data_IF_998360980350
#
_entry.id   IF_998360980350
#
_cell.length_a   1.000
_cell.length_b   1.000
_cell.length_c   1.000
_cell.angle_alpha   90.00
_cell.angle_beta   90.00
_cell.angle_gamma   90.00
#
_symmetry.space_group_name_H-M   'P 1'
#
loop_
_entity.id
_entity.type
_entity.pdbx_description
1 polymer ?
#
# COMPACT_ATOMS: atom_id res chain seq x y z
N UNK A 1 -4.58 -38.25 -2.50
CA UNK A 1 -3.40 -37.22 -2.37
C UNK A 1 -4.28 -35.31 -2.41
N UNK A 2 -4.61 -34.91 -1.65
CA UNK A 2 -4.54 -33.32 -1.94
C UNK A 2 -3.97 -32.48 -2.26
N UNK A 3 -4.56 -31.85 -3.19
CA UNK A 3 -3.63 -31.04 -3.71
C UNK A 3 -3.71 -30.14 -2.61
N UNK A 4 -2.81 -29.39 -2.26
CA UNK A 4 -2.25 -28.41 -1.50
C UNK A 4 -3.24 -27.13 -1.76
N UNK A 5 -3.92 -26.33 -0.81
CA UNK A 5 -4.53 -25.36 -0.92
C UNK A 5 -4.57 -24.40 -1.97
N UNK A 6 -4.07 -23.85 -2.42
CA UNK A 6 -3.37 -22.55 -3.19
C UNK A 6 -3.37 -21.78 -2.14
N UNK A 7 -1.84 -21.57 -1.43
CA UNK A 7 -1.47 -20.41 -0.69
C UNK A 7 -1.57 -19.22 -1.45
N UNK A 8 -2.91 -18.91 -1.21
CA UNK A 8 -2.77 -17.41 -1.92
C UNK A 8 -1.79 -16.19 -0.95
N UNK A 9 -0.56 -15.70 -1.82
CA UNK A 9 -0.19 -15.48 -1.31
C UNK A 9 -0.49 -14.04 -1.20
N UNK A 10 -0.53 -13.99 0.42
CA UNK A 10 -0.91 -12.93 1.07
C UNK A 10 0.42 -11.33 0.81
N UNK A 11 0.03 -10.47 -0.41
CA UNK A 11 0.69 -9.68 -0.63
C UNK A 11 0.11 -8.17 -0.56
N UNK A 12 0.77 -7.63 0.45
CA UNK A 12 0.16 -5.91 0.15
C UNK A 12 1.05 -5.28 -0.62
N UNK A 13 -0.05 -4.71 -0.80
CA UNK A 13 0.82 -3.40 -2.37
C UNK A 13 0.50 -2.18 -1.64
N UNK A 14 1.46 -1.40 -1.18
CA UNK A 14 2.00 -0.30 -0.72
C UNK A 14 2.13 0.44 -1.61
N UNK A 15 1.53 1.92 -1.86
CA UNK A 15 1.57 3.06 -2.66
C UNK A 15 1.66 4.15 -1.74
N UNK A 16 3.42 4.58 -1.59
CA UNK A 16 3.74 5.84 -1.33
C UNK A 16 4.09 7.23 -2.25
N UNK A 17 3.62 8.16 -1.87
CA UNK A 17 3.97 9.31 -2.55
C UNK A 17 5.19 9.70 -2.33
N UNK A 18 5.98 10.18 -3.52
CA UNK A 18 7.34 10.12 -3.80
C UNK A 18 7.69 11.48 -3.48
N UNK A 19 8.66 11.39 -2.92
CA UNK A 19 9.35 13.03 -2.34
C UNK A 19 9.88 13.59 -3.30
N UNK A 20 10.01 14.71 -3.63
CA UNK A 20 10.58 15.07 -5.21
C UNK A 20 12.01 15.22 -5.44
N UNK A 21 12.86 15.05 -4.06
CA UNK A 21 13.90 14.99 -4.12
C UNK A 21 14.27 13.30 -3.81
N UNK A 22 13.66 12.70 -4.37
CA UNK A 22 14.17 11.54 -3.70
C UNK A 22 14.42 10.16 -5.20
N UNK A 23 15.15 10.18 -5.28
CA UNK A 23 16.30 9.15 -6.89
C UNK A 23 16.53 8.10 -6.17
N UNK A 24 15.55 7.20 -7.12
CA UNK A 24 16.37 5.72 -6.92
C UNK A 24 16.10 4.83 -8.39
N UNK A 25 17.11 4.15 -8.34
CA UNK A 25 17.12 3.15 -9.59
C UNK A 25 16.23 1.62 -9.57
N UNK A 26 16.52 0.93 -10.07
CA UNK A 26 15.91 -0.44 -10.84
C UNK A 26 16.69 -0.96 -10.10
N UNK A 27 15.92 -2.04 -8.95
CA UNK A 27 16.36 -2.80 -8.21
C UNK A 27 17.56 -2.04 -6.56
N UNK A 28 16.76 -0.84 -6.74
CA UNK A 28 16.94 -0.13 -5.05
C UNK A 28 16.02 -0.74 -4.13
N UNK A 29 16.38 -0.41 -3.15
CA UNK A 29 15.24 -0.47 -1.70
C UNK A 29 15.32 0.18 -0.89
N UNK A 30 14.07 0.38 -0.26
CA UNK A 30 13.79 1.41 1.19
C UNK A 30 13.81 0.88 2.17
N UNK A 31 14.19 1.44 3.14
CA UNK A 31 13.67 0.96 4.65
C UNK A 31 12.42 1.63 5.33
N UNK A 32 11.58 0.82 5.40
CA UNK A 32 10.46 0.97 6.00
C UNK A 32 9.91 1.10 7.62
N UNK A 33 9.15 2.25 8.23
CA UNK A 33 9.48 2.07 9.29
C UNK A 33 7.60 2.92 9.52
N UNK A 34 7.09 1.51 9.93
CA UNK A 34 5.26 2.39 10.30
C UNK A 34 5.20 2.02 11.69
N UNK A 35 5.13 3.56 12.66
CA UNK A 35 4.55 3.62 13.94
C UNK A 35 3.79 2.27 14.51
N UNK A 36 2.33 2.45 13.86
CA UNK A 36 1.36 1.58 14.33
C UNK A 36 1.16 0.24 14.05
N UNK A 37 2.31 -0.24 13.42
CA UNK A 37 2.86 -1.69 13.37
C UNK A 37 3.99 -1.74 14.33
N UNK A 38 4.98 -1.31 14.40
CA UNK A 38 6.38 -1.36 15.02
C UNK A 38 7.30 -0.20 15.02
N UNK A 39 7.60 0.60 16.11
CA UNK A 39 7.52 2.24 16.49
C UNK A 39 9.33 2.52 16.60
N UNK A 40 9.92 1.29 16.51
CA UNK A 40 11.63 1.40 16.63
C UNK A 40 11.83 0.16 15.63
N UNK A 41 11.03 -0.03 14.53
CA UNK A 41 11.71 -1.25 13.69
C UNK A 41 11.84 -0.78 12.30
N UNK A 42 13.01 -0.80 11.63
CA UNK A 42 13.05 -0.59 10.25
C UNK A 42 13.08 -1.50 9.27
N UNK A 43 12.50 -2.00 8.52
CA UNK A 43 12.66 -3.10 7.51
C UNK A 43 12.88 -2.47 5.95
N UNK A 44 13.57 -3.46 5.83
CA UNK A 44 14.10 -3.32 4.04
C UNK A 44 13.30 -3.71 3.21
N UNK A 45 12.68 -2.94 1.79
CA UNK A 45 12.05 -3.79 0.90
C UNK A 45 12.34 -3.16 -0.40
N UNK A 46 12.09 -3.89 -1.73
CA UNK A 46 12.55 -3.45 -2.63
C UNK A 46 11.49 -2.77 -3.84
N UNK A 47 11.81 -1.56 -4.26
CA UNK A 47 11.03 -0.68 -4.93
C UNK A 47 10.81 -1.70 -6.23
N UNK A 48 9.02 -1.50 -6.54
CA UNK A 48 8.74 -2.44 -8.00
C UNK A 48 8.18 -1.55 -8.77
N UNK A 49 8.11 -0.16 -8.66
CA UNK A 49 7.85 0.69 -9.13
C UNK A 49 8.90 1.27 -10.24
N UNK A 50 8.94 1.61 -11.90
CA UNK A 50 9.71 1.95 -12.27
C UNK A 50 10.47 3.26 -11.48
N UNK A 51 11.40 3.67 -11.76
CA UNK A 51 11.82 5.49 -11.67
C UNK A 51 11.16 6.35 -12.20
N UNK A 52 10.87 5.90 -13.62
CA UNK A 52 10.23 6.81 -14.21
C UNK A 52 8.76 7.48 -14.04
N UNK A 53 8.30 6.58 -12.85
CA UNK A 53 7.13 7.19 -11.97
C UNK A 53 7.34 8.37 -11.25
N UNK A 54 6.41 10.02 -11.86
CA UNK A 54 7.28 10.75 -10.96
C UNK A 54 6.92 11.06 -9.28
N UNK A 55 6.04 10.66 -9.25
CA UNK A 55 4.83 10.96 -7.94
C UNK A 55 4.78 9.74 -7.21
N UNK A 56 4.97 8.43 -7.67
CA UNK A 56 4.61 7.05 -6.50
C UNK A 56 5.75 6.35 -6.56
N UNK A 57 5.88 5.59 -4.99
CA UNK A 57 6.67 4.48 -5.09
C UNK A 57 5.63 3.42 -4.99
N UNK A 58 5.83 1.74 -5.29
CA UNK A 58 5.17 1.43 -5.24
C UNK A 58 5.78 0.00 -4.54
N UNK A 59 5.44 -0.61 -3.23
CA UNK A 59 6.49 -1.78 -2.85
C UNK A 59 5.14 -2.92 -2.85
N UNK A 60 5.94 -4.09 -3.44
CA UNK A 60 5.30 -5.35 -3.33
C UNK A 60 5.76 -5.96 -1.44
N UNK A 61 5.34 -6.30 -0.46
CA UNK A 61 5.29 -7.19 0.79
C UNK A 61 4.60 -8.26 0.38
N UNK A 62 5.36 -9.33 0.90
CA UNK A 62 4.92 -10.57 0.91
C UNK A 62 4.88 -10.73 2.81
N UNK A 63 3.25 -11.29 3.04
CA UNK A 63 3.32 -11.49 4.45
C UNK A 63 4.19 -13.10 4.88
N UNK A 64 5.59 -13.09 5.21
CA UNK A 64 6.15 -14.28 5.36
C UNK A 64 6.87 -13.79 6.78
N UNK A 65 6.98 -13.23 7.29
CA UNK A 65 7.22 -12.75 9.21
C UNK A 65 5.91 -12.37 10.06
N UNK A 66 6.70 -11.98 11.56
CA UNK A 66 5.93 -11.61 12.09
C UNK A 66 5.56 -9.86 12.09
N UNK A 67 6.82 -9.57 11.33
CA UNK A 67 6.15 -7.74 11.18
C UNK A 67 5.55 -7.69 9.79
N UNK A 68 5.76 -8.22 8.57
CA UNK A 68 5.38 -8.08 7.54
C UNK A 68 3.65 -8.67 7.21
N UNK A 69 3.25 -10.01 8.21
CA UNK A 69 2.03 -10.38 8.88
C UNK A 69 1.45 -9.14 9.19
N UNK A 70 1.78 -8.54 10.74
CA UNK A 70 0.92 -7.46 10.84
C UNK A 70 0.44 -6.14 9.87
N UNK A 71 1.79 -5.81 8.97
CA UNK A 71 1.34 -5.07 7.92
C UNK A 71 0.16 -5.43 7.43
N UNK A 72 -0.01 -6.54 6.65
CA UNK A 72 -0.76 -6.91 5.97
C UNK A 72 -2.27 -6.84 6.73
N UNK A 73 -2.19 -7.41 7.95
CA UNK A 73 -3.77 -7.61 8.59
C UNK A 73 -4.31 -5.78 9.26
N UNK A 74 -2.83 -4.91 9.61
CA UNK A 74 -3.27 -3.37 9.64
C UNK A 74 -3.70 -3.18 8.43
N UNK A 75 -3.58 -3.13 7.06
CA UNK A 75 -4.08 -2.51 5.84
C UNK A 75 -5.05 -3.10 5.70
N UNK A 76 -5.57 -4.47 5.76
CA UNK A 76 -6.97 -5.20 5.69
C UNK A 76 -8.26 -4.79 6.50
N UNK A 77 -7.21 -4.39 7.86
CA UNK A 77 -8.69 -3.59 8.55
C UNK A 77 -8.82 -2.18 8.17
N UNK A 78 -7.59 -1.47 7.44
CA UNK A 78 -7.83 -0.12 7.42
C UNK A 78 -8.74 -0.10 5.95
N UNK A 79 -8.68 -0.91 4.96
CA UNK A 79 -9.83 -0.80 4.04
C UNK A 79 -11.37 -1.59 4.74
N UNK A 80 -11.60 -2.31 5.23
CA UNK A 80 -12.73 -2.65 5.70
C UNK A 80 -13.54 -1.34 6.47
N UNK A 81 -12.75 -0.54 6.83
CA UNK A 81 -13.77 0.87 7.45
C UNK A 81 -13.36 1.95 6.47
N UNK A 82 -13.17 1.79 5.02
CA UNK A 82 -12.82 2.73 3.84
C UNK A 82 -14.38 3.42 4.23
N UNK A 83 -14.37 5.02 3.79
CA UNK A 83 -15.27 5.89 3.76
C UNK A 83 -16.55 4.93 2.89
N UNK A 84 -17.63 5.23 3.82
CA UNK A 84 -18.85 4.45 3.15
C UNK A 84 -18.93 5.31 2.24
N UNK A 85 -19.43 4.05 0.74
CA UNK A 85 -19.68 4.53 -0.75
C UNK A 85 -20.99 5.43 -0.06
N UNK A 86 -21.00 6.94 -0.77
CA UNK A 86 -21.66 7.75 -0.53
C UNK A 86 -22.86 7.23 -1.34
N UNK A 87 -24.41 7.59 -0.33
CA UNK A 87 -25.86 6.92 -0.90
C UNK A 87 -25.87 7.50 -2.04
N UNK A 88 -26.22 6.49 -2.84
CA UNK A 88 -26.29 6.64 -4.32
C UNK A 88 -28.11 7.58 -4.50
N UNK A 89 -27.57 9.10 -4.56
CA UNK A 89 -28.99 9.77 -4.98
C UNK A 89 -28.26 11.28 -4.53
N UNK A 90 -27.52 12.10 -4.60
CA UNK A 90 -27.79 13.47 -4.91
C UNK A 90 -26.40 13.93 -6.29
N UNK A 91 -27.40 14.02 -7.46
CA UNK A 91 -27.11 14.61 -8.34
C UNK A 91 -27.43 16.00 -7.78
N UNK A 92 -26.52 16.81 -7.85
CA UNK A 92 -26.53 18.20 -7.35
C UNK A 92 -25.69 19.06 -8.90
N UNK A 93 -25.99 19.12 -9.91
CA UNK A 93 -27.11 20.28 -10.58
C UNK A 93 -25.56 21.67 -10.10
N UNK A 94 -24.63 21.77 -10.95
CA UNK A 94 -23.89 23.09 -11.08
C UNK A 94 -24.83 23.94 -12.08
N UNK A 95 -25.98 25.11 -11.29
CA UNK A 95 -26.47 25.73 -12.28
C UNK A 95 -25.39 27.00 -12.14
N UNK A 96 -24.94 27.39 -12.90
CA UNK A 96 -24.32 28.81 -13.44
C UNK A 96 -25.33 30.16 -12.95
N UNK A 97 -25.01 30.94 -12.16
CA UNK A 97 -25.48 32.18 -11.98
C UNK A 97 -23.77 32.71 -11.54
N UNK A 98 -23.26 34.16 -12.03
CA UNK A 98 -23.35 35.06 -12.73
C UNK A 98 -23.05 36.60 -12.01
#
# INVERSE_FOLDING_TARGET
>A
PGFPAPVFLQVTHLVIQRPKSFRFQPGDYVYLNIPAIAAYEWHPFSISSAPEQPETLWLHIRARGQWTTKLYEYFQRLESHGPEPNPPGKSQHWEKVG
#
